data_IF_793515321523
#
_entry.id   IF_793515321523
#
_cell.length_a   1.000
_cell.length_b   1.000
_cell.length_c   1.000
_cell.angle_alpha   90.00
_cell.angle_beta   90.00
_cell.angle_gamma   90.00
#
_symmetry.space_group_name_H-M   'P 1'
#
loop_
_entity.id
_entity.type
_entity.pdbx_description
1 polymer ?
#
# COMPACT_ATOMS: atom_id res chain seq x y z
N UNK A 1 5.91 28.56 27.35
CA UNK A 1 4.74 29.58 28.50
C UNK A 1 3.22 29.33 28.22
N UNK A 2 2.85 28.44 29.45
CA UNK A 2 1.68 27.91 29.25
C UNK A 2 0.12 29.63 29.50
N UNK A 3 -0.28 29.41 28.36
CA UNK A 3 -1.92 30.15 28.46
C UNK A 3 -2.68 30.29 29.72
N UNK A 4 -2.48 30.98 30.76
CA UNK A 4 -3.60 31.21 31.87
C UNK A 4 -4.99 31.32 31.28
N UNK A 5 -6.08 30.61 31.86
CA UNK A 5 -7.31 30.72 31.89
C UNK A 5 -7.50 31.89 32.59
N UNK A 6 -8.37 33.08 31.74
CA UNK A 6 -8.96 33.99 33.08
C UNK A 6 -10.93 33.72 32.76
N UNK A 7 -11.22 33.45 33.50
CA UNK A 7 -12.52 33.31 34.22
C UNK A 7 -12.95 35.03 34.18
N UNK A 8 -14.47 34.72 33.14
CA UNK A 8 -15.25 36.43 33.35
C UNK A 8 -16.64 35.93 33.81
N UNK A 9 -16.98 36.39 34.57
CA UNK A 9 -18.61 36.35 34.88
C UNK A 9 -19.20 37.32 34.37
N UNK A 10 -20.69 36.37 34.36
CA UNK A 10 -22.04 36.29 33.31
C UNK A 10 -22.67 37.54 33.99
N UNK A 11 -22.77 38.32 33.45
CA UNK A 11 -23.65 39.83 33.64
C UNK A 11 -23.86 41.27 32.62
N UNK A 12 -24.60 40.94 31.62
CA UNK A 12 -25.03 41.57 30.61
C UNK A 12 -24.30 43.32 30.68
N UNK A 13 -23.60 43.77 29.70
CA UNK A 13 -23.81 45.09 29.27
C UNK A 13 -23.26 45.05 27.48
N UNK A 14 -23.83 46.47 27.01
CA UNK A 14 -24.15 46.14 25.40
C UNK A 14 -22.61 46.56 24.30
N UNK A 15 -22.37 46.22 23.28
CA UNK A 15 -21.77 46.05 22.38
C UNK A 15 -21.47 46.94 21.82
N UNK A 16 -20.63 47.95 21.26
CA UNK A 16 -20.11 48.98 20.71
C UNK A 16 -19.25 47.96 19.57
N UNK A 17 -19.98 48.75 18.16
CA UNK A 17 -19.21 48.23 17.14
C UNK A 17 -17.84 48.37 16.66
N UNK A 18 -16.82 47.93 17.00
CA UNK A 18 -16.18 48.20 15.47
C UNK A 18 -14.54 47.43 15.87
N UNK A 19 -14.19 46.27 14.73
CA UNK A 19 -12.96 46.07 14.77
C UNK A 19 -12.69 44.41 14.43
N UNK A 20 -12.95 43.86 13.31
CA UNK A 20 -12.76 42.73 12.47
C UNK A 20 -12.32 42.90 11.46
N UNK A 21 -11.50 43.04 10.82
CA UNK A 21 -10.16 43.36 9.95
C UNK A 21 -9.45 42.37 9.84
N UNK A 22 -9.88 41.18 9.56
CA UNK A 22 -9.24 40.05 8.10
C UNK A 22 -9.68 39.30 7.57
N UNK A 23 -9.83 38.92 6.45
CA UNK A 23 -10.30 37.52 5.90
C UNK A 23 -9.85 36.73 5.65
N UNK A 24 -10.46 35.56 5.82
CA UNK A 24 -9.98 34.37 5.03
C UNK A 24 -10.67 33.23 6.09
N UNK A 25 -12.34 33.24 6.09
CA UNK A 25 -12.51 32.36 6.51
C UNK A 25 -14.05 32.09 6.29
N UNK A 26 -14.48 31.16 5.16
CA UNK A 26 -15.82 31.14 4.80
C UNK A 26 -16.20 29.80 5.46
N UNK A 27 -17.29 29.79 6.27
CA UNK A 27 -18.61 29.19 5.62
C UNK A 27 -18.43 27.95 4.99
N UNK A 28 -19.11 26.35 5.29
CA UNK A 28 -20.54 26.68 5.95
C UNK A 28 -20.23 25.48 7.23
N UNK A 29 -20.92 24.98 8.08
CA UNK A 29 -22.23 24.23 8.37
C UNK A 29 -22.67 24.15 9.45
N UNK A 30 -23.98 24.57 9.53
CA UNK A 30 -24.96 24.86 11.12
C UNK A 30 -25.48 22.99 10.64
N UNK A 31 -25.17 22.47 12.21
CA UNK A 31 -26.75 22.26 12.63
C UNK A 31 -26.09 21.19 14.16
N UNK A 32 -26.46 21.55 15.40
CA UNK A 32 -27.60 21.36 15.98
C UNK A 32 -27.07 20.04 16.72
N UNK A 33 -26.76 20.29 17.97
CA UNK A 33 -27.36 18.72 18.84
C UNK A 33 -28.14 19.57 19.71
N UNK A 34 -29.47 18.98 20.17
CA UNK A 34 -30.22 19.52 21.07
C UNK A 34 -30.33 18.50 22.23
N UNK A 35 -29.48 19.32 23.18
CA UNK A 35 -30.02 18.51 24.43
C UNK A 35 -31.35 17.93 25.00
N UNK A 36 -30.76 16.58 25.69
CA UNK A 36 -31.82 15.84 26.66
C UNK A 36 -31.94 16.15 27.58
N UNK A 37 -33.24 16.09 28.74
CA UNK A 37 -33.61 15.92 29.63
C UNK A 37 -34.07 14.48 29.59
N UNK A 38 -33.63 14.09 31.06
CA UNK A 38 -33.79 13.22 32.04
C UNK A 38 -35.09 13.28 32.45
N UNK A 39 -36.58 12.55 32.44
CA UNK A 39 -37.73 12.16 33.07
C UNK A 39 -37.85 10.98 33.57
N UNK A 40 -37.24 10.24 34.94
CA UNK A 40 -37.88 9.14 35.70
C UNK A 40 -39.37 9.13 36.10
N UNK A 41 -40.07 8.11 35.50
CA UNK A 41 -40.98 7.26 35.95
C UNK A 41 -40.78 6.35 35.66
N UNK A 42 -41.07 5.25 37.01
CA UNK A 42 -41.95 3.90 37.58
C UNK A 42 -42.82 3.46 36.53
N UNK A 43 -43.39 2.34 36.54
CA UNK A 43 -44.71 2.05 36.40
C UNK A 43 -44.98 0.26 37.25
N UNK A 44 -45.87 0.26 38.01
CA UNK A 44 -46.50 -0.71 38.72
C UNK A 44 -46.69 -2.45 38.49
N UNK A 45 -46.46 -3.36 39.32
CA UNK A 45 -46.82 -4.11 38.92
C UNK A 45 -48.24 -5.14 38.79
N UNK A 46 -48.83 -5.95 37.93
CA UNK A 46 -49.79 -6.72 38.05
C UNK A 46 -49.78 -8.16 37.44
N UNK A 47 -50.20 -8.90 38.88
CA UNK A 47 -49.35 -10.13 38.61
C UNK A 47 -51.06 -10.50 37.64
N UNK A 48 -51.33 -11.93 37.13
CA UNK A 48 -52.19 -13.08 37.04
C UNK A 48 -51.39 -14.13 36.10
N UNK A 49 -51.82 -15.02 35.97
CA UNK A 49 -52.23 -16.60 35.08
C UNK A 49 -50.90 -17.57 34.88
N UNK A 50 -50.82 -18.35 35.35
CA UNK A 50 -49.79 -19.32 35.43
C UNK A 50 -50.60 -20.46 34.94
N UNK A 51 -50.72 -21.25 33.40
CA UNK A 51 -51.75 -22.38 33.03
C UNK A 51 -50.05 -22.92 32.70
N UNK A 52 -49.87 -24.29 33.30
CA UNK A 52 -48.94 -25.45 33.01
C UNK A 52 -49.92 -26.64 31.76
N UNK A 53 -49.04 -26.90 30.67
CA UNK A 53 -49.12 -28.21 30.05
C UNK A 53 -48.30 -28.23 28.91
N UNK A 54 -48.02 -29.27 27.84
CA UNK A 54 -46.76 -29.87 28.55
C UNK A 54 -45.91 -30.37 27.81
N UNK A 55 -45.02 -30.81 28.09
CA UNK A 55 -43.52 -31.12 27.74
C UNK A 55 -43.49 -31.94 26.09
N UNK A 56 -43.03 -31.54 25.25
CA UNK A 56 -42.35 -32.62 24.21
C UNK A 56 -40.67 -32.21 23.43
N UNK A 57 -39.74 -33.08 23.71
CA UNK A 57 -38.14 -32.70 23.30
C UNK A 57 -38.29 -32.75 22.17
N UNK A 58 -38.23 -31.61 21.42
CA UNK A 58 -37.73 -31.98 19.91
C UNK A 58 -35.89 -30.92 20.21
N UNK A 59 -35.08 -32.03 19.68
CA UNK A 59 -33.56 -31.89 19.78
C UNK A 59 -33.42 -30.77 18.94
N UNK A 60 -32.32 -29.61 18.86
CA UNK A 60 -31.60 -29.30 17.69
C UNK A 60 -30.28 -29.64 18.13
N UNK A 61 -29.53 -30.74 17.54
CA UNK A 61 -28.43 -29.86 16.63
C UNK A 61 -27.27 -29.08 17.62
N UNK A 62 -26.17 -30.01 18.27
CA UNK A 62 -25.32 -29.06 18.38
C UNK A 62 -24.61 -28.11 17.54
N UNK A 63 -24.12 -26.93 17.74
CA UNK A 63 -23.46 -25.88 17.54
C UNK A 63 -22.29 -26.25 17.57
N UNK A 64 -21.17 -26.22 16.66
CA UNK A 64 -19.50 -26.41 16.81
C UNK A 64 -19.57 -25.07 17.33
N UNK A 65 -18.83 -24.43 18.18
CA UNK A 65 -18.23 -23.51 18.70
C UNK A 65 -17.53 -23.12 17.36
N UNK A 66 -17.40 -22.05 17.02
CA UNK A 66 -16.90 -21.56 15.91
C UNK A 66 -15.74 -21.13 16.69
N UNK A 67 -14.25 -21.93 16.34
CA UNK A 67 -13.20 -21.28 17.10
C UNK A 67 -12.77 -20.14 16.10
N UNK A 68 -13.32 -19.26 15.90
CA UNK A 68 -13.22 -17.54 15.26
C UNK A 68 -12.19 -16.97 16.49
N UNK A 69 -11.38 -17.49 15.76
CA UNK A 69 -9.45 -17.40 16.28
C UNK A 69 -9.34 -16.59 14.75
N UNK A 70 -10.06 -15.17 14.28
CA UNK A 70 -9.60 -14.47 12.83
C UNK A 70 -8.17 -15.12 12.22
N UNK A 71 -8.24 -16.13 11.71
CA UNK A 71 -7.61 -16.62 10.06
C UNK A 71 -8.59 -15.59 9.30
N UNK A 72 -8.16 -13.94 9.07
CA UNK A 72 -8.76 -12.98 8.06
C UNK A 72 -8.07 -13.66 7.00
N UNK A 73 -8.81 -13.87 5.91
CA UNK A 73 -8.67 -14.13 4.70
C UNK A 73 -8.59 -13.14 4.22
N UNK A 74 -7.18 -13.26 3.00
CA UNK A 74 -6.39 -12.52 2.08
C UNK A 74 -6.92 -11.84 0.87
N UNK A 75 -7.96 -10.81 1.54
CA UNK A 75 -8.46 -9.80 0.35
C UNK A 75 -7.67 -8.64 0.09
N UNK A 76 -6.20 -8.31 0.78
CA UNK A 76 -5.51 -7.24 0.17
C UNK A 76 -4.18 -6.90 -0.27
N UNK A 77 -3.88 -8.32 -0.33
CA UNK A 77 -2.76 -8.51 -1.64
C UNK A 77 -3.11 -8.97 -3.31
N UNK A 78 -3.07 -7.76 -4.32
CA UNK A 78 -3.14 -8.21 -5.62
C UNK A 78 -1.85 -8.87 -5.85
N UNK A 79 -1.96 -9.58 -6.74
CA UNK A 79 -0.84 -10.77 -7.15
C UNK A 79 -0.79 -10.47 -8.70
N UNK A 80 0.18 -9.74 -9.35
CA UNK A 80 0.81 -9.07 -10.63
C UNK A 80 2.15 -10.17 -10.71
N UNK A 81 1.43 -10.94 -12.49
CA UNK A 81 2.29 -11.30 -13.01
C UNK A 81 3.32 -10.62 -14.21
N UNK A 82 4.68 -10.39 -13.67
CA UNK A 82 5.72 -9.57 -14.80
C UNK A 82 5.95 -10.51 -15.90
N UNK A 83 6.15 -10.06 -17.19
CA UNK A 83 6.30 -10.69 -18.20
C UNK A 83 7.81 -10.02 -18.50
N UNK A 84 8.33 -10.55 -19.40
CA UNK A 84 9.55 -10.27 -20.44
C UNK A 84 9.51 -8.66 -20.87
N UNK A 85 8.29 -8.81 -21.81
CA UNK A 85 7.83 -8.47 -23.04
C UNK A 85 6.92 -6.70 -22.38
N UNK A 86 7.18 -6.60 -21.02
CA UNK A 86 6.73 -5.55 -20.42
C UNK A 86 6.47 -5.20 -18.68
N UNK A 87 5.91 -4.23 -18.96
CA UNK A 87 6.22 -3.59 -17.40
C UNK A 87 4.90 -3.20 -16.76
N UNK A 88 4.88 -2.94 -16.23
CA UNK A 88 3.39 -2.20 -14.98
C UNK A 88 3.78 -0.86 -14.27
N UNK A 89 2.49 -0.26 -13.66
CA UNK A 89 2.74 0.41 -12.41
C UNK A 89 1.88 0.07 -11.78
N UNK A 90 2.53 1.15 -10.43
CA UNK A 90 1.59 0.48 -8.99
C UNK A 90 1.89 2.15 -8.44
N UNK A 91 0.47 2.22 -7.64
CA UNK A 91 0.34 3.56 -7.67
C UNK A 91 -0.69 3.72 -6.00
N UNK A 92 -0.11 4.97 -5.83
CA UNK A 92 -0.79 5.53 -4.55
C UNK A 92 -2.38 6.25 -5.32
N UNK A 93 -3.29 5.39 -4.18
CA UNK A 93 -4.93 6.25 -5.11
C UNK A 93 -5.21 7.43 -5.31
N UNK A 94 -5.44 7.78 -6.27
CA UNK A 94 -5.80 9.32 -6.83
C UNK A 94 -4.15 10.15 -7.17
N UNK A 95 -3.05 9.45 -7.04
CA UNK A 95 -1.69 9.75 -7.96
C UNK A 95 -1.84 10.73 -9.09
N UNK A 96 -1.61 11.67 -9.48
CA UNK A 96 -0.72 12.26 -8.57
C UNK A 96 -1.33 13.73 -7.83
N UNK A 97 -2.36 12.99 -6.96
CA UNK A 97 -3.28 14.04 -5.90
C UNK A 97 -2.68 13.30 -4.67
N UNK A 98 -3.58 13.77 -3.82
CA UNK A 98 -3.41 13.36 -2.38
C UNK A 98 -4.07 12.44 -1.98
N UNK A 99 -2.95 11.39 -1.21
CA UNK A 99 -3.85 10.07 -1.43
C UNK A 99 -4.68 9.83 0.30
N UNK A 100 -5.11 9.00 0.32
CA UNK A 100 -6.56 8.45 1.15
C UNK A 100 -5.86 8.21 2.50
N UNK A 101 -6.55 8.75 3.74
CA UNK A 101 -5.94 8.28 5.06
C UNK A 101 -6.06 7.14 5.03
N UNK A 102 -5.41 6.32 5.91
CA UNK A 102 -5.89 4.71 6.96
C UNK A 102 -5.79 3.71 5.33
N UNK A 103 -5.03 3.86 5.01
CA UNK A 103 -4.96 3.21 3.64
C UNK A 103 -3.98 1.87 3.74
N UNK A 104 -4.11 1.04 3.42
CA UNK A 104 -2.97 -0.41 3.20
C UNK A 104 -3.61 -1.19 1.36
N UNK A 105 -2.51 -1.03 1.18
CA UNK A 105 -2.52 -1.76 -0.63
C UNK A 105 -1.33 -2.36 -0.46
N UNK A 106 -1.24 -3.95 -0.75
CA UNK A 106 -0.22 -4.58 -0.83
C UNK A 106 -0.21 -5.19 -2.49
N UNK A 107 0.78 -5.69 -3.16
CA UNK A 107 0.83 -5.81 -4.01
C UNK A 107 2.29 -7.02 -4.53
N UNK A 108 1.88 -8.45 -5.02
CA UNK A 108 2.75 -9.09 -4.83
C UNK A 108 3.67 -9.28 -6.65
N UNK A 109 4.76 -8.99 -6.83
CA UNK A 109 4.71 -9.18 -7.96
C UNK A 109 5.63 -10.12 -8.22
N UNK A 110 4.94 -11.00 -9.17
CA UNK A 110 5.79 -11.84 -9.70
C UNK A 110 6.76 -12.57 -11.07
N UNK A 111 7.71 -12.50 -10.92
CA UNK A 111 8.29 -12.70 -12.54
C UNK A 111 7.80 -14.06 -13.33
N UNK A 112 7.62 -14.39 -14.43
CA UNK A 112 7.59 -15.41 -15.13
C UNK A 112 8.31 -16.16 -15.57
N UNK A 113 9.82 -15.64 -14.92
CA UNK A 113 10.92 -16.74 -14.97
C UNK A 113 11.31 -16.76 -13.50
N UNK A 114 11.53 -17.82 -12.96
CA UNK A 114 12.49 -17.64 -11.21
C UNK A 114 13.76 -17.54 -11.36
N UNK A 115 14.53 -17.36 -12.78
CA UNK A 115 15.62 -16.60 -12.17
C UNK A 115 15.73 -15.14 -12.92
N UNK A 116 14.83 -14.76 -13.63
CA UNK A 116 14.71 -13.09 -13.38
C UNK A 116 14.58 -11.98 -12.26
N UNK A 117 14.75 -10.68 -11.87
CA UNK A 117 14.64 -10.19 -10.98
C UNK A 117 13.93 -9.06 -11.46
N UNK A 118 13.20 -8.87 -10.13
CA UNK A 118 11.77 -7.21 -10.71
C UNK A 118 13.20 -5.98 -9.84
N UNK A 119 12.70 -5.25 -11.40
CA UNK A 119 13.21 -3.88 -10.81
C UNK A 119 12.25 -2.92 -10.57
N UNK A 120 12.13 -2.39 -9.73
CA UNK A 120 11.20 -0.76 -9.14
C UNK A 120 11.64 0.22 -9.70
N UNK A 121 11.11 1.31 -10.77
CA UNK A 121 11.53 2.59 -10.77
C UNK A 121 10.66 3.78 -10.20
N UNK A 122 10.76 4.38 -9.10
CA UNK A 122 9.93 5.71 -8.32
C UNK A 122 9.88 6.47 -9.71
N UNK A 123 8.65 7.17 -9.48
CA UNK A 123 8.02 8.55 -10.44
C UNK A 123 9.25 9.77 -9.92
N UNK A 124 9.80 10.58 -10.27
CA UNK A 124 10.10 11.37 -9.71
C UNK A 124 9.57 12.45 -8.53
N UNK A 125 8.51 12.46 -9.18
CA UNK A 125 7.42 13.21 -8.06
C UNK A 125 6.66 12.57 -6.89
N UNK A 126 7.71 12.23 -6.11
CA UNK A 126 7.16 11.28 -4.95
C UNK A 126 7.12 11.91 -3.78
N UNK A 127 6.07 11.99 -3.23
CA UNK A 127 5.86 12.63 -1.72
C UNK A 127 5.02 12.16 -0.87
N UNK A 128 5.18 11.67 0.15
CA UNK A 128 4.29 11.24 1.50
C UNK A 128 4.77 11.41 2.42
N UNK A 129 4.11 11.64 3.83
CA UNK A 129 4.00 12.24 5.08
C UNK A 129 5.90 12.25 5.63
N UNK A 130 6.91 13.35 5.89
CA UNK A 130 7.72 13.42 6.34
C UNK A 130 8.18 12.45 7.16
N UNK A 131 9.65 11.96 7.42
CA UNK A 131 9.69 10.88 8.60
C UNK A 131 10.00 11.43 9.93
N UNK A 132 9.60 11.34 10.93
CA UNK A 132 9.87 11.33 12.31
C UNK A 132 11.27 10.61 12.70
N UNK A 133 12.63 11.37 13.16
CA UNK A 133 13.71 10.95 13.20
C UNK A 133 14.80 10.04 12.60
N UNK A 134 14.22 10.26 10.83
CA UNK A 134 14.78 9.75 9.91
C UNK A 134 14.16 8.55 9.13
N UNK A 135 13.21 8.15 10.41
CA UNK A 135 12.29 6.68 9.86
C UNK A 135 10.64 7.18 9.64
N UNK A 136 10.89 6.18 8.76
CA UNK A 136 9.43 6.15 7.68
C UNK A 136 8.00 5.50 8.94
N UNK A 137 7.25 6.18 9.58
CA UNK A 137 7.00 5.37 10.91
C UNK A 137 5.25 6.18 10.23
N UNK A 138 4.67 7.29 9.47
CA UNK A 138 3.59 7.37 9.54
C UNK A 138 3.08 6.73 7.89
N UNK A 139 3.71 7.35 7.34
CA UNK A 139 3.18 6.78 5.40
C UNK A 139 4.63 6.64 5.17
N UNK A 140 4.15 5.53 4.30
CA UNK A 140 5.28 5.08 3.78
C UNK A 140 5.03 3.51 2.37
N UNK A 141 5.68 3.69 1.70
CA UNK A 141 6.22 2.48 0.58
C UNK A 141 7.33 1.84 1.09
N UNK A 142 7.22 0.33 1.04
CA UNK A 142 8.22 -0.62 1.11
C UNK A 142 7.77 -1.75 0.32
N UNK A 143 9.17 -2.29 0.25
CA UNK A 143 9.13 -3.01 -0.72
C UNK A 143 10.33 -4.32 -0.07
N UNK A 144 9.67 -5.68 0.17
CA UNK A 144 10.36 -6.83 0.86
C UNK A 144 10.13 -8.05 0.09
N UNK A 145 11.19 -8.68 0.07
CA UNK A 145 11.22 -10.52 -0.42
C UNK A 145 9.93 -11.15 0.23
N UNK A 146 8.93 -11.43 0.20
CA UNK A 146 7.83 -12.30 0.50
C UNK A 146 7.99 -13.50 1.05
N UNK A 147 9.36 -14.01 0.45
CA UNK A 147 9.57 -15.78 1.32
C UNK A 147 10.64 -15.81 2.53
N UNK A 148 11.42 -14.25 2.48
CA UNK A 148 12.88 -14.13 3.43
C UNK A 148 11.75 -13.41 4.73
N UNK A 149 11.24 -12.47 4.50
CA UNK A 149 10.65 -10.95 5.17
C UNK A 149 11.76 -10.01 5.20
N UNK A 150 12.90 -10.00 4.13
CA UNK A 150 14.11 -9.15 3.92
C UNK A 150 13.82 -7.93 3.51
N UNK A 151 13.54 -6.94 4.17
CA UNK A 151 13.25 -5.55 3.54
C UNK A 151 14.14 -5.16 2.54
N UNK A 152 13.54 -4.40 1.32
CA UNK A 152 15.07 -3.85 0.38
C UNK A 152 14.69 -2.82 0.73
N UNK A 153 13.88 -2.13 1.13
CA UNK A 153 13.67 -0.43 2.15
C UNK A 153 12.23 0.02 2.25
N UNK A 154 12.23 0.75 2.73
CA UNK A 154 11.07 1.87 3.36
C UNK A 154 11.09 3.34 2.99
N UNK A 155 10.55 3.92 2.34
CA UNK A 155 10.37 5.46 1.60
C UNK A 155 9.35 6.10 2.45
N UNK A 156 9.27 6.90 2.35
CA UNK A 156 8.40 8.34 2.70
C UNK A 156 9.20 9.89 2.40
N UNK A 157 8.40 10.58 2.93
CA UNK A 157 8.94 12.43 2.36
C UNK A 157 8.76 12.60 1.31
N UNK A 158 9.27 13.83 0.83
CA UNK A 158 9.20 14.94 -0.17
C UNK A 158 10.41 15.82 -0.80
N UNK A 159 11.36 14.89 -0.41
CA UNK A 159 12.85 15.89 -0.16
C UNK A 159 13.22 15.48 -1.86
N UNK A 160 13.33 14.02 -2.27
CA UNK A 160 13.35 13.27 -3.36
C UNK A 160 12.69 11.73 -3.97
N UNK A 161 12.32 11.82 -4.56
CA UNK A 161 12.38 10.13 -5.17
C UNK A 161 13.49 9.23 -4.45
N UNK A 162 12.75 7.97 -4.19
CA UNK A 162 14.06 6.81 -4.35
C UNK A 162 14.89 6.47 -5.45
N UNK A 163 15.93 5.90 -5.59
CA UNK A 163 16.62 5.15 -6.99
C UNK A 163 15.62 4.02 -7.02
N UNK A 164 16.49 3.42 -8.35
CA UNK A 164 15.60 2.16 -8.56
C UNK A 164 16.44 0.93 -7.52
N UNK A 165 15.39 0.47 -7.23
CA UNK A 165 15.51 -0.92 -6.46
C UNK A 165 15.01 -2.20 -7.07
N UNK A 166 15.97 -3.47 -6.80
CA UNK A 166 16.05 -4.51 -7.49
C UNK A 166 15.66 -5.52 -6.46
N UNK A 167 14.81 -6.54 -6.91
CA UNK A 167 14.33 -7.59 -6.02
C UNK A 167 15.70 -8.52 -5.68
N UNK A 168 15.56 -8.87 -4.68
CA UNK A 168 16.75 -10.10 -4.57
C UNK A 168 16.55 -12.16 -5.45
N UNK A 169 15.29 -11.92 -5.89
CA UNK A 169 14.72 -13.29 -6.95
C UNK A 169 13.56 -12.39 -7.41
N UNK A 170 12.85 -13.85 -7.80
CA UNK A 170 11.47 -13.45 -8.82
C UNK A 170 10.40 -13.22 -8.45
N UNK A 171 10.47 -12.68 -6.66
CA UNK A 171 9.64 -12.15 -6.72
C UNK A 171 9.63 -11.19 -5.62
N UNK A 172 8.85 -10.16 -5.40
CA UNK A 172 8.76 -8.72 -4.52
C UNK A 172 7.06 -7.99 -3.76
N UNK A 173 7.20 -8.46 -2.69
CA UNK A 173 6.04 -7.46 -1.88
C UNK A 173 5.93 -6.40 -2.13
N UNK A 174 5.42 -5.26 -2.84
CA UNK A 174 5.22 -4.05 -2.31
C UNK A 174 3.74 -3.59 -1.71
N UNK A 175 3.92 -2.95 -0.49
CA UNK A 175 3.23 -1.92 0.73
C UNK A 175 3.00 -1.05 0.73
N UNK A 176 1.97 -0.04 0.46
CA UNK A 176 1.31 1.40 0.66
C UNK A 176 1.41 0.94 2.40
N UNK A 177 1.08 2.25 3.26
CA UNK A 177 0.63 2.48 4.21
C UNK A 177 0.25 3.82 4.42
N UNK A 178 -0.88 4.28 4.95
CA UNK A 178 -0.99 5.14 5.28
C UNK A 178 -2.14 4.99 6.89
N UNK A 179 -1.73 6.28 7.53
CA UNK A 179 -2.29 6.75 8.92
C UNK A 179 -3.09 7.51 9.00
N UNK A 180 -3.81 7.65 10.17
CA UNK A 180 -5.00 8.74 9.93
C UNK A 180 -4.95 10.16 9.97
N UNK A 181 -3.26 10.76 9.92
CA UNK A 181 -3.44 11.81 9.74
C UNK A 181 -2.15 12.35 8.36
N UNK A 182 -1.58 13.85 8.32
CA UNK A 182 -1.19 14.30 7.26
C UNK A 182 -0.87 13.52 5.96
N UNK A 183 -1.51 13.16 5.52
CA UNK A 183 -1.50 12.82 3.98
C UNK A 183 -0.83 13.91 3.19
N UNK A 184 0.18 13.39 2.04
CA UNK A 184 0.75 14.73 1.17
C UNK A 184 0.44 14.09 0.08
N UNK A 185 1.35 15.40 -0.92
CA UNK A 185 0.59 14.83 -2.09
C UNK A 185 2.54 15.20 -3.09
N UNK A 186 2.73 14.63 -4.02
CA UNK A 186 1.94 13.50 -5.34
C UNK A 186 1.47 12.43 -4.76
N UNK A 187 1.66 12.18 -3.43
CA UNK A 187 1.53 10.33 -3.44
C UNK A 187 2.64 9.87 -4.15
N UNK A 188 3.02 8.27 -4.28
CA UNK A 188 3.53 7.46 -5.73
C UNK A 188 3.71 6.65 -6.31
N UNK A 189 4.41 7.01 -7.29
CA UNK A 189 3.96 5.91 -8.24
C UNK A 189 5.25 5.25 -8.67
N UNK A 190 5.41 3.74 -8.81
CA UNK A 190 6.59 2.85 -9.31
C UNK A 190 6.05 2.30 -10.54
N UNK A 191 7.07 2.31 -11.28
CA UNK A 191 7.01 1.34 -12.63
C UNK A 191 7.87 0.48 -11.85
N UNK A 192 7.16 -1.04 -12.06
CA UNK A 192 8.01 -2.40 -12.19
C UNK A 192 8.48 -2.96 -13.58
N UNK A 193 9.50 -3.50 -13.61
CA UNK A 193 10.24 -4.14 -14.88
C UNK A 193 10.98 -5.42 -14.67
N UNK A 194 10.76 -6.27 -15.60
CA UNK A 194 11.85 -7.29 -15.40
C UNK A 194 13.40 -6.93 -15.62
N UNK A 195 14.68 -7.38 -15.23
CA UNK A 195 15.85 -6.98 -15.53
C UNK A 195 15.71 -8.37 -16.35
N UNK A 196 16.31 -7.91 -17.52
CA UNK A 196 16.54 -9.18 -18.53
C UNK A 196 17.87 -9.62 -18.14
N UNK A 197 18.02 -10.44 -18.07
CA UNK A 197 19.08 -11.91 -17.96
C UNK A 197 20.32 -11.54 -18.70
N UNK A 198 21.41 -11.34 -18.94
CA UNK A 198 22.34 -12.02 -19.71
C UNK A 198 22.29 -12.86 -19.16
N UNK A 199 21.84 -14.26 -20.67
CA UNK A 199 21.55 -15.24 -21.02
C UNK A 199 23.23 -15.70 -21.15
N UNK A 200 23.69 -16.02 -20.07
CA UNK A 200 24.91 -16.80 -20.27
C UNK A 200 24.90 -18.10 -20.98
N UNK A 201 23.51 -18.38 -21.67
CA UNK A 201 23.70 -19.74 -22.56
C UNK A 201 23.52 -19.19 -24.10
N UNK A 202 23.31 -18.01 -24.07
CA UNK A 202 23.26 -17.54 -26.29
C UNK A 202 24.45 -16.91 -25.77
N UNK A 203 25.10 -16.62 -25.15
CA UNK A 203 26.23 -16.13 -25.68
C UNK A 203 27.22 -17.37 -25.93
N UNK A 204 27.37 -18.35 -25.39
CA UNK A 204 27.99 -19.72 -25.56
C UNK A 204 27.69 -20.38 -26.47
N UNK A 205 26.28 -20.38 -27.16
CA UNK A 205 26.15 -21.01 -28.73
C UNK A 205 26.22 -19.63 -29.41
N UNK A 206 26.23 -18.69 -29.20
CA UNK A 206 26.61 -17.69 -30.66
C UNK A 206 28.34 -17.80 -30.64
N UNK A 207 28.80 -17.83 -29.49
CA UNK A 207 30.21 -18.05 -29.91
C UNK A 207 30.54 -19.15 -30.15
N UNK A 208 29.87 -20.65 -29.82
CA UNK A 208 30.58 -21.50 -30.34
C UNK A 208 29.93 -21.90 -32.26
N UNK A 209 28.65 -21.24 -32.43
CA UNK A 209 28.50 -20.74 -34.02
C UNK A 209 29.27 -19.92 -34.54
N UNK A 210 29.81 -18.66 -34.19
CA UNK A 210 30.95 -17.94 -34.57
C UNK A 210 31.91 -18.42 -34.65
N UNK A 211 32.51 -18.98 -33.56
CA UNK A 211 33.76 -19.64 -33.86
C UNK A 211 33.97 -21.45 -35.04
N UNK A 212 32.65 -22.09 -34.95
CA UNK A 212 32.69 -23.08 -35.46
C UNK A 212 32.48 -22.41 -37.18
N UNK A 213 31.57 -21.62 -37.62
CA UNK A 213 31.83 -20.75 -38.74
C UNK A 213 33.10 -20.06 -39.49
N UNK A 214 33.77 -19.15 -38.71
CA UNK A 214 35.33 -18.69 -38.44
C UNK A 214 35.90 -20.02 -39.46
N UNK A 215 36.11 -21.59 -37.91
CA UNK A 215 37.05 -21.90 -38.73
C UNK A 215 36.73 -22.93 -39.71
N UNK A 216 35.34 -22.93 -39.79
CA UNK A 216 35.11 -23.92 -41.26
C UNK A 216 35.39 -22.78 -42.85
N UNK A 217 34.99 -21.39 -42.62
CA UNK A 217 35.21 -20.48 -43.75
C UNK A 217 36.51 -20.86 -43.60
N UNK A 218 37.74 -20.63 -42.49
CA UNK A 218 39.30 -20.39 -43.01
C UNK A 218 39.83 -21.84 -43.25
N UNK A 219 39.32 -22.81 -43.16
CA UNK A 219 39.48 -24.24 -43.44
C UNK A 219 39.06 -24.48 -45.35
N UNK A 220 38.17 -23.98 -45.37
CA UNK A 220 37.64 -24.40 -46.77
C UNK A 220 38.35 -23.30 -47.62
N UNK A 221 38.49 -21.77 -47.44
CA UNK A 221 39.49 -20.72 -48.02
C UNK A 221 40.87 -21.25 -47.98
N UNK A 222 41.55 -22.15 -47.11
CA UNK A 222 42.95 -22.69 -47.19
C UNK A 222 42.97 -23.77 -48.14
N UNK A 223 42.08 -24.78 -48.32
CA UNK A 223 42.09 -26.16 -48.97
C UNK A 223 41.45 -25.47 -50.55
N UNK A 224 40.90 -24.41 -50.47
CA UNK A 224 40.61 -24.32 -52.20
C UNK A 224 41.69 -23.77 -52.78
N UNK A 225 42.45 -22.70 -51.80
CA UNK A 225 43.60 -21.76 -52.26
C UNK A 225 44.64 -22.90 -52.77
N UNK A 226 45.13 -24.08 -52.12
CA UNK A 226 46.06 -24.68 -52.33
C UNK A 226 46.40 -26.09 -53.30
N UNK A 227 44.89 -26.67 -53.62
CA UNK A 227 44.56 -27.57 -54.83
C UNK A 227 44.68 -26.36 -55.99
N UNK A 228 44.33 -25.36 -56.19
CA UNK A 228 44.28 -24.73 -57.63
C UNK A 228 45.15 -23.44 -57.71
N UNK A 229 46.46 -24.10 -57.70
CA UNK A 229 47.49 -23.15 -58.20
C UNK A 229 48.89 -24.65 -58.14
#
# INVERSE_FOLDING_TARGET
>A
MPCKSVSVPAGRAEIPRNGCRNPRCGREARRCVTLLPSISQRPPLSNTGAVMLPITPHFPLALPLSTDLWVQESEHEKIVRVSAEGGGEIHSPSFPRVYPRNTVLQWRLIAADDNARIQLTFDPRFGLEDPEDGICKYDFVEAEDPVTGVVLGRWCGSQSAPGPQVSSGSQLRVRFTSDEYFPSEPGFSVRYTLLPQVSRHADKVFFFFFFFFFFFFFFFFFVFFFFFF
#
